data_IF_456510944618
#
_entry.id   IF_456510944618
#
_cell.length_a   1.000
_cell.length_b   1.000
_cell.length_c   1.000
_cell.angle_alpha   90.00
_cell.angle_beta   90.00
_cell.angle_gamma   90.00
#
_symmetry.space_group_name_H-M   'P 1'
#
loop_
_entity.id
_entity.type
_entity.pdbx_description
1 polymer ?
#
# COMPACT_ATOMS: atom_id res chain seq x y z
N UNK A 1 -14.41 -2.50 -11.60
CA UNK A 1 -13.44 -1.72 -10.18
C UNK A 1 -12.59 -2.97 -10.55
N UNK A 2 -11.55 -2.51 -10.04
CA UNK A 2 -10.22 -3.32 -9.55
C UNK A 2 -10.36 -4.24 -8.19
N UNK A 3 -10.85 -5.30 -8.14
CA UNK A 3 -10.92 -6.09 -7.17
C UNK A 3 -9.59 -5.98 -6.07
N UNK A 4 -8.28 -6.17 -6.31
CA UNK A 4 -7.09 -5.59 -5.49
C UNK A 4 -6.82 -4.25 -5.09
N UNK A 5 -7.46 -2.95 -5.64
CA UNK A 5 -7.49 -1.81 -5.47
C UNK A 5 -8.86 -0.92 -4.92
N UNK A 6 -9.68 -2.14 -4.33
CA UNK A 6 -10.86 -1.49 -3.86
C UNK A 6 -10.71 -0.83 -2.60
N UNK A 7 -9.94 -1.22 -2.09
CA UNK A 7 -9.60 -0.47 -0.77
C UNK A 7 -9.38 0.85 -0.63
N UNK A 8 -8.70 1.37 -1.76
CA UNK A 8 -8.30 2.80 -2.20
C UNK A 8 -9.65 3.69 -1.91
N UNK A 9 -10.88 2.90 -2.44
CA UNK A 9 -11.99 3.63 -2.74
C UNK A 9 -12.71 3.96 -1.15
N UNK A 10 -12.29 3.33 0.16
CA UNK A 10 -12.81 3.77 1.25
C UNK A 10 -12.42 4.99 1.93
N UNK A 11 -13.26 5.40 2.59
CA UNK A 11 -13.91 6.54 3.18
C UNK A 11 -12.89 6.80 4.24
N UNK A 12 -12.31 6.10 4.81
CA UNK A 12 -11.71 6.11 6.09
C UNK A 12 -10.22 6.24 6.02
N UNK A 13 -9.60 6.29 5.22
CA UNK A 13 -8.35 6.63 5.01
C UNK A 13 -8.10 7.78 5.07
N UNK A 14 -6.88 8.38 5.66
CA UNK A 14 -6.42 9.69 5.35
C UNK A 14 -5.86 10.07 4.08
N UNK A 15 -6.53 11.48 3.39
CA UNK A 15 -5.97 11.66 2.02
C UNK A 15 -5.42 12.41 2.00
N UNK A 16 -4.44 12.79 3.03
CA UNK A 16 -3.67 14.09 2.78
C UNK A 16 -2.79 14.26 1.75
N UNK A 17 -2.17 13.07 1.68
CA UNK A 17 -0.83 12.89 0.36
C UNK A 17 -0.88 11.82 -0.29
N UNK A 18 -1.84 11.18 -0.12
CA UNK A 18 -1.80 9.88 -1.75
C UNK A 18 -0.45 9.06 -2.26
N UNK A 19 0.05 9.26 -1.31
CA UNK A 19 1.65 8.42 -1.38
C UNK A 19 0.84 6.89 -1.60
N UNK A 20 0.42 6.10 -0.07
CA UNK A 20 -0.47 4.69 -0.19
C UNK A 20 -1.13 4.25 -1.56
N UNK A 21 -1.83 5.40 -1.96
CA UNK A 21 -2.76 4.91 -3.19
C UNK A 21 -1.24 4.78 -4.13
N UNK A 22 -0.56 5.66 -4.30
CA UNK A 22 0.24 5.81 -5.69
C UNK A 22 0.80 4.42 -5.37
N UNK A 23 1.22 4.18 -4.05
CA UNK A 23 2.31 2.59 -4.43
C UNK A 23 1.12 1.44 -4.72
N UNK A 24 0.36 1.83 -3.98
CA UNK A 24 -0.49 0.42 -4.24
C UNK A 24 -0.90 0.62 -5.88
N UNK A 25 -1.26 1.42 -6.20
CA UNK A 25 -1.29 1.37 -7.97
C UNK A 25 0.02 1.02 -8.79
N UNK A 26 1.08 1.21 -8.37
CA UNK A 26 2.31 0.84 -8.86
C UNK A 26 2.66 -0.76 -8.50
N UNK A 27 2.25 -1.23 -7.67
CA UNK A 27 2.12 -2.60 -7.27
C UNK A 27 1.29 -3.30 -8.20
N UNK A 28 0.40 -3.05 -8.18
CA UNK A 28 -0.76 -3.70 -9.26
C UNK A 28 -0.13 -3.35 -10.83
N UNK A 29 0.01 -2.47 -11.23
CA UNK A 29 0.68 -2.39 -12.44
C UNK A 29 2.13 -3.00 -12.68
N UNK A 30 3.03 -2.95 -11.80
CA UNK A 30 4.23 -4.02 -12.05
C UNK A 30 3.80 -5.40 -12.36
N UNK A 31 3.08 -5.81 -11.16
CA UNK A 31 3.02 -6.87 -10.85
C UNK A 31 2.30 -7.49 -12.54
N UNK A 32 1.71 -6.82 -13.16
CA UNK A 32 0.94 -6.99 -14.01
C UNK A 32 1.93 -7.15 -15.44
N UNK A 33 3.17 -6.74 -15.12
CA UNK A 33 4.27 -6.68 -16.11
C UNK A 33 5.39 -8.00 -15.99
N UNK A 34 5.78 -8.10 -14.20
CA UNK A 34 6.51 -9.04 -13.74
C UNK A 34 5.59 -9.66 -12.73
N UNK A 35 4.96 -10.53 -13.15
CA UNK A 35 4.40 -11.78 -12.16
C UNK A 35 5.43 -12.41 -10.88
N UNK A 36 6.64 -12.08 -11.18
CA UNK A 36 7.43 -12.73 -10.27
C UNK A 36 8.43 -12.00 -9.54
N UNK A 37 8.00 -10.87 -9.49
CA UNK A 37 9.06 -9.56 -9.07
C UNK A 37 8.22 -9.57 -7.24
N UNK A 38 9.67 -9.13 -6.51
CA UNK A 38 8.85 -9.11 -4.47
C UNK A 38 8.31 -7.58 -5.07
N UNK A 39 8.24 -6.88 -5.71
CA UNK A 39 8.17 -5.35 -5.82
C UNK A 39 7.33 -5.32 -4.44
N UNK A 40 5.91 -5.66 -4.53
CA UNK A 40 5.11 -5.63 -3.73
C UNK A 40 5.48 -6.27 -2.11
N UNK A 41 6.29 -7.19 -2.06
CA UNK A 41 6.88 -7.33 -0.63
C UNK A 41 8.05 -6.26 0.37
N UNK A 42 8.56 -5.75 -1.22
CA UNK A 42 9.79 -4.56 -0.58
C UNK A 42 8.99 -3.50 -0.31
N UNK A 43 7.97 -2.94 -0.88
CA UNK A 43 7.76 -2.08 -1.00
C UNK A 43 6.46 -2.12 0.93
N UNK A 44 6.37 -3.54 1.19
CA UNK A 44 5.35 -3.45 2.45
C UNK A 44 6.67 -3.62 3.53
N UNK A 45 7.32 -4.64 3.25
CA UNK A 45 8.90 -3.73 4.13
C UNK A 45 8.87 -2.58 4.36
N UNK A 46 9.40 -1.31 3.49
CA UNK A 46 9.87 -0.37 3.70
C UNK A 46 8.32 0.62 4.23
N UNK A 47 7.31 0.50 4.14
CA UNK A 47 5.50 1.05 4.89
C UNK A 47 5.73 0.75 6.23
N UNK A 48 6.22 -0.66 6.45
CA UNK A 48 6.14 -0.76 7.61
C UNK A 48 7.24 -0.71 8.39
N UNK A 49 8.53 -0.04 7.97
CA UNK A 49 9.32 0.15 8.56
C UNK A 49 9.21 1.99 8.47
N UNK A 50 8.10 2.34 8.19
CA UNK A 50 8.16 3.98 7.77
C UNK A 50 8.45 4.33 9.43
N UNK A 51 8.91 5.52 9.49
CA UNK A 51 9.19 6.49 10.71
C UNK A 51 7.58 6.76 11.03
N UNK A 52 7.71 6.16 12.50
CA UNK A 52 6.80 7.16 13.76
C UNK A 52 7.30 7.70 14.39
N UNK A 53 7.21 9.18 14.52
CA UNK A 53 7.43 10.17 14.86
C UNK A 53 6.71 11.10 15.05
N UNK A 54 6.28 12.27 16.34
CA UNK A 54 5.74 12.93 16.59
C UNK A 54 4.95 13.69 15.28
N UNK A 55 5.67 13.90 13.96
CA UNK A 55 5.25 15.20 13.41
C UNK A 55 4.97 13.91 12.07
N UNK A 56 5.73 12.65 12.10
CA UNK A 56 4.99 11.58 10.41
C UNK A 56 5.15 10.59 11.17
N UNK A 57 3.92 9.96 10.88
CA UNK A 57 3.66 8.67 10.74
C UNK A 57 2.68 7.45 10.11
N UNK A 58 3.05 6.17 9.74
CA UNK A 58 2.62 5.68 8.14
C UNK A 58 1.25 6.48 7.90
N UNK A 59 0.23 6.56 8.77
CA UNK A 59 -0.91 7.35 8.69
C UNK A 59 -1.23 7.95 7.97
N UNK A 60 0.32 9.51 7.99
CA UNK A 60 -0.19 10.68 7.11
C UNK A 60 0.26 10.38 5.62
N UNK A 61 0.69 9.05 5.37
CA UNK A 61 0.80 8.83 3.67
C UNK A 61 -0.38 8.31 3.47
N UNK A 62 -0.96 8.17 4.02
CA UNK A 62 -2.78 7.69 3.54
C UNK A 62 -2.84 6.20 3.86
N UNK A 63 -2.51 5.78 4.68
CA UNK A 63 -2.05 4.04 5.28
C UNK A 63 -3.31 4.12 6.05
N UNK A 64 -4.26 3.37 5.77
CA UNK A 64 -5.49 2.93 6.78
C UNK A 64 -4.71 1.68 7.56
N UNK A 65 -5.34 1.50 9.03
CA UNK A 65 -5.30 0.34 9.73
C UNK A 65 -5.52 -0.72 8.73
N UNK A 66 -4.84 -2.24 8.96
CA UNK A 66 -4.83 -3.38 8.65
C UNK A 66 -4.58 -3.55 7.16
N UNK A 67 -3.94 -2.19 6.25
CA UNK A 67 -3.58 -2.18 4.92
C UNK A 67 -2.94 -3.31 4.70
N UNK A 68 -2.11 -4.20 5.57
CA UNK A 68 -1.19 -5.25 5.29
C UNK A 68 -2.00 -6.27 5.09
N UNK A 69 -3.07 -6.41 5.16
CA UNK A 69 -4.12 -7.62 4.92
C UNK A 69 -4.81 -7.42 4.09
N UNK A 70 -4.78 -6.53 3.27
CA UNK A 70 -5.11 -6.20 1.59
C UNK A 70 -4.49 -7.60 0.62
N UNK A 71 -5.34 -8.01 -0.09
CA UNK A 71 -4.84 -9.03 -1.23
C UNK A 71 -3.64 -8.93 -1.48
N UNK A 72 -3.92 -7.61 -2.06
CA UNK A 72 -2.29 -6.70 -2.75
C UNK A 72 -0.89 -6.98 -1.70
N UNK A 73 -1.40 -6.69 -0.95
CA UNK A 73 0.09 -6.89 0.01
C UNK A 73 0.69 -8.49 0.56
N UNK A 74 -0.60 -9.67 0.77
CA UNK A 74 -0.23 -10.80 1.18
C UNK A 74 -0.01 -11.48 0.24
N UNK A 75 0.17 -11.31 -1.31
CA UNK A 75 0.09 -12.34 -1.96
C UNK A 75 2.34 -12.74 -1.86
N UNK A 76 2.04 -14.22 -1.69
CA UNK A 76 3.23 -14.68 -1.04
C UNK A 76 4.07 -15.36 -2.67
N UNK A 77 5.74 -14.95 -2.58
CA UNK A 77 5.98 -15.80 -3.84
C UNK A 77 5.58 -17.07 -3.89
#
# INVERSE_FOLDING_TARGET
MVPLLAHLTQKDTPREFGVYNALAVMAYLIESIHQDGDWAARAAIHLRGFPSTEYIEAGSTGIALGWLEEQLWIRRS
#
